data_IF_325435470198
#
_entry.id   IF_325435470198
#
_cell.length_a   1.000
_cell.length_b   1.000
_cell.length_c   1.000
_cell.angle_alpha   90.00
_cell.angle_beta   90.00
_cell.angle_gamma   90.00
#
_symmetry.space_group_name_H-M   'P 1'
#
loop_
_entity.id
_entity.type
_entity.pdbx_description
1 polymer ?
#
# COMPACT_ATOMS: atom_id res chain seq x y z
N UNK A 1 -12.89 17.35 -13.31
CA UNK A 1 -13.18 16.15 -12.32
C UNK A 1 -11.88 15.82 -11.71
N UNK A 2 -11.96 15.73 -10.23
CA UNK A 2 -10.99 15.36 -9.74
C UNK A 2 -10.51 13.65 -9.88
N UNK A 3 -9.46 13.29 -10.37
CA UNK A 3 -9.10 11.82 -9.89
C UNK A 3 -9.06 11.41 -8.81
N UNK A 4 -9.97 10.93 -7.74
CA UNK A 4 -9.79 10.96 -6.98
C UNK A 4 -9.02 9.17 -6.80
N UNK A 5 -9.00 8.51 -7.25
CA UNK A 5 -8.66 6.80 -8.00
C UNK A 5 -8.21 6.83 -8.87
N UNK A 6 -6.88 6.11 -8.91
CA UNK A 6 -6.72 6.12 -9.75
C UNK A 6 -6.18 4.07 -10.37
N UNK A 7 -6.32 3.50 -11.20
CA UNK A 7 -6.46 1.97 -11.61
C UNK A 7 -5.84 1.62 -12.70
N UNK A 8 -5.13 0.89 -12.74
CA UNK A 8 -4.84 0.04 -14.08
C UNK A 8 -4.11 -1.36 -13.78
N UNK A 9 -4.38 -2.38 -15.11
CA UNK A 9 -3.98 -3.74 -15.13
C UNK A 9 -2.16 -4.26 -15.62
N UNK A 10 -1.69 -2.88 -15.75
CA UNK A 10 -0.78 -2.71 -16.42
C UNK A 10 0.10 -1.51 -16.08
N UNK A 11 1.56 -1.88 -15.17
CA UNK A 11 2.58 -0.53 -15.26
C UNK A 11 3.45 -0.09 -15.87
N UNK A 12 4.35 0.72 -16.12
CA UNK A 12 5.61 0.70 -16.77
C UNK A 12 6.36 1.12 -15.28
N UNK A 13 7.56 -0.36 -14.89
CA UNK A 13 8.51 0.04 -14.10
C UNK A 13 9.42 0.38 -14.61
N UNK A 14 9.71 1.92 -13.90
CA UNK A 14 11.44 2.64 -14.72
C UNK A 14 11.96 2.55 -12.90
N UNK A 15 13.41 1.97 -13.31
CA UNK A 15 14.08 1.69 -12.20
C UNK A 15 15.81 2.32 -13.09
N UNK A 16 16.59 2.93 -11.67
CA UNK A 16 17.56 3.38 -12.57
C UNK A 16 18.64 2.38 -11.27
N UNK A 17 19.10 1.84 -11.69
CA UNK A 17 20.52 0.92 -10.64
C UNK A 17 21.43 1.93 -10.49
N UNK A 18 21.81 2.56 -9.28
CA UNK A 18 22.97 3.07 -8.17
C UNK A 18 24.23 2.86 -8.62
N UNK A 19 24.87 1.72 -8.63
CA UNK A 19 26.05 1.03 -9.05
C UNK A 19 26.46 1.98 -10.28
N UNK A 20 25.55 1.70 -11.27
CA UNK A 20 25.92 1.57 -12.98
C UNK A 20 25.68 2.84 -13.45
N UNK A 21 24.30 4.05 -12.81
CA UNK A 21 23.77 4.35 -12.84
C UNK A 21 22.71 4.43 -14.57
N UNK A 22 22.14 3.58 -14.65
CA UNK A 22 21.77 2.64 -16.00
C UNK A 22 20.14 2.52 -15.58
N UNK A 23 19.05 3.48 -16.10
CA UNK A 23 17.86 3.30 -16.17
C UNK A 23 17.50 2.28 -17.04
N UNK A 24 16.18 1.08 -16.29
CA UNK A 24 15.93 0.14 -17.41
C UNK A 24 14.36 0.17 -16.87
N UNK A 25 13.68 0.06 -18.08
CA UNK A 25 11.74 0.24 -18.47
C UNK A 25 11.75 -1.36 -18.74
N UNK A 26 10.57 -1.29 -17.84
CA UNK A 26 9.79 -2.75 -18.26
C UNK A 26 8.19 -2.69 -18.00
N UNK A 27 7.08 -3.33 -18.98
CA UNK A 27 5.97 -2.93 -18.78
C UNK A 27 5.46 -4.61 -17.84
N UNK A 28 4.92 -4.61 -16.64
CA UNK A 28 4.43 -5.37 -15.89
C UNK A 28 3.01 -5.69 -15.50
N UNK A 29 2.54 -6.73 -15.89
CA UNK A 29 1.07 -6.72 -15.74
C UNK A 29 0.97 -6.71 -13.82
N UNK A 30 0.90 -5.48 -13.59
CA UNK A 30 0.70 -5.61 -11.76
C UNK A 30 -0.79 -4.32 -11.77
N UNK A 31 -1.59 -5.29 -11.05
CA UNK A 31 -2.79 -4.66 -10.55
C UNK A 31 -2.61 -3.51 -9.69
N UNK A 32 -2.82 -2.20 -10.37
CA UNK A 32 -2.37 -1.09 -9.40
C UNK A 32 -3.45 -0.70 -8.82
N UNK A 33 -3.68 -0.29 -7.65
CA UNK A 33 -4.54 0.45 -7.33
C UNK A 33 -4.28 2.10 -6.12
N UNK A 34 -4.55 3.50 -6.33
CA UNK A 34 -4.30 4.24 -5.80
C UNK A 34 -5.31 5.08 -5.34
N UNK A 35 -5.59 5.44 -4.35
CA UNK A 35 -6.24 6.63 -3.35
C UNK A 35 -5.50 7.46 -2.53
N UNK A 36 -5.99 8.35 -2.08
CA UNK A 36 -5.59 9.11 -1.30
C UNK A 36 -4.82 8.84 0.52
N UNK A 37 -5.90 7.11 0.41
CA UNK A 37 -5.50 6.64 1.59
C UNK A 37 -4.15 5.42 1.57
N UNK A 38 -3.57 4.56 0.29
CA UNK A 38 -3.24 3.96 -0.03
C UNK A 38 -2.71 3.82 -1.61
N UNK A 39 -1.43 3.29 -1.61
CA UNK A 39 -1.25 2.57 -2.89
C UNK A 39 -1.52 1.11 -2.92
N UNK A 40 -1.75 0.39 -3.92
CA UNK A 40 -1.90 -1.34 -3.61
C UNK A 40 -0.94 -1.77 -5.29
N UNK A 41 -0.30 -2.35 -5.20
CA UNK A 41 0.28 -3.41 -6.38
C UNK A 41 0.66 -5.02 -6.10
N UNK A 42 -0.85 -5.31 -6.96
CA UNK A 42 -1.08 -6.81 -7.04
C UNK A 42 -0.67 -7.67 -7.91
N UNK A 43 -0.08 -9.29 -8.01
CA UNK A 43 0.23 -9.82 -8.79
C UNK A 43 0.07 -10.60 -8.11
N UNK A 44 1.25 -12.07 -8.94
CA UNK A 44 1.46 -13.06 -8.41
C UNK A 44 2.72 -13.54 -7.88
N UNK A 45 2.84 -14.46 -6.80
CA UNK A 45 4.55 -15.44 -6.66
C UNK A 45 4.92 -16.19 -7.18
N UNK A 46 5.74 -16.84 -7.11
CA UNK A 46 6.57 -18.04 -8.15
C UNK A 46 5.58 -19.43 -8.16
N UNK A 47 4.97 -19.42 -7.23
CA UNK A 47 3.74 -20.62 -7.02
C UNK A 47 2.13 -19.86 -7.85
N UNK A 48 2.04 -18.80 -8.07
CA UNK A 48 0.86 -18.73 -8.98
C UNK A 48 0.24 -17.93 -8.12
N UNK A 49 0.40 -18.09 -6.58
CA UNK A 49 -0.66 -17.61 -5.79
C UNK A 49 -0.45 -15.92 -5.57
N UNK A 50 -1.65 -15.28 -5.28
CA UNK A 50 -1.87 -13.91 -5.24
C UNK A 50 -0.95 -13.15 -4.48
N UNK A 51 -0.33 -12.57 -4.47
CA UNK A 51 0.29 -11.51 -3.76
C UNK A 51 0.54 -10.09 -3.65
N UNK A 52 0.50 -9.47 -3.08
CA UNK A 52 0.67 -8.15 -2.79
C UNK A 52 1.20 -6.98 -1.94
N UNK A 53 1.41 -5.71 -2.32
CA UNK A 53 2.48 -4.89 -1.50
C UNK A 53 1.45 -3.70 -1.72
N UNK A 54 1.42 -3.46 -0.04
CA UNK A 54 0.18 -2.24 0.26
C UNK A 54 1.02 -1.03 0.92
N UNK A 55 1.21 0.12 0.33
CA UNK A 55 1.53 1.31 1.40
C UNK A 55 0.33 1.84 1.71
N UNK A 56 0.64 2.54 2.88
CA UNK A 56 -0.11 3.09 3.84
C UNK A 56 -0.18 4.83 3.74
N UNK A 57 -0.65 5.82 3.26
CA UNK A 57 -0.41 7.16 3.80
C UNK A 57 -0.74 7.56 5.08
N UNK A 58 -0.02 8.76 5.11
CA UNK A 58 -0.56 9.16 6.60
C UNK A 58 -1.70 9.27 6.80
N UNK A 59 -2.62 10.01 5.91
CA UNK A 59 -3.91 10.23 5.31
C UNK A 59 -4.80 8.57 6.03
N UNK A 60 -4.37 7.70 5.21
CA UNK A 60 -4.76 6.06 5.94
C UNK A 60 -4.39 6.10 6.89
N UNK A 61 -3.36 5.39 7.31
CA UNK A 61 -2.95 5.56 8.77
C UNK A 61 -3.56 6.41 10.36
N UNK A 62 -3.69 7.90 10.15
CA UNK A 62 -4.56 8.76 11.16
C UNK A 62 -5.87 8.08 11.25
N UNK A 63 -6.73 7.14 9.68
CA UNK A 63 -7.88 7.13 9.62
C UNK A 63 -8.17 5.33 10.19
N UNK A 64 -7.25 4.55 10.07
CA UNK A 64 -6.75 2.83 10.91
C UNK A 64 -6.64 3.31 12.47
N UNK A 65 -6.07 4.63 12.88
CA UNK A 65 -5.98 4.90 14.38
C UNK A 65 -7.19 5.41 14.75
N UNK A 66 -7.95 6.21 14.20
CA UNK A 66 -9.22 6.84 15.04
C UNK A 66 -10.58 5.56 14.85
N UNK A 67 -10.37 4.77 13.81
CA UNK A 67 -11.14 3.52 13.39
C UNK A 67 -10.87 2.39 14.85
N UNK A 68 -9.88 2.53 14.90
CA UNK A 68 -9.19 1.50 16.28
C UNK A 68 -9.62 1.84 17.57
N UNK A 69 -9.74 3.40 17.60
CA UNK A 69 -10.05 4.08 18.93
C UNK A 69 -8.83 3.67 19.91
N UNK A 70 -8.82 4.60 20.89
CA UNK A 70 -8.06 4.50 22.15
C UNK A 70 -8.34 3.23 23.39
N UNK A 71 -8.98 2.42 23.03
CA UNK A 71 -9.69 1.78 23.98
C UNK A 71 -10.19 2.37 24.97
N UNK A 72 -10.66 1.83 26.19
CA UNK A 72 -11.19 2.48 27.40
C UNK A 72 -10.51 3.57 27.91
N UNK A 73 -10.77 4.63 28.47
CA UNK A 73 -9.78 5.45 29.15
C UNK A 73 -9.43 4.96 30.69
N UNK A 74 -10.50 4.14 30.80
CA UNK A 74 -9.79 3.18 32.37
C UNK A 74 -9.85 1.79 32.18
N UNK A 75 -9.10 0.89 32.95
CA UNK A 75 -9.31 -0.56 32.66
C UNK A 75 -10.10 -0.76 33.50
N UNK A 76 -11.16 -1.93 32.32
CA UNK A 76 -12.43 -2.45 32.71
C UNK A 76 -12.19 -3.90 34.17
N UNK A 77 -10.67 -4.05 33.62
CA UNK A 77 -10.52 -5.77 35.01
C UNK A 77 -9.62 -5.42 35.50
N UNK A 78 -8.66 -3.74 36.22
CA UNK A 78 -8.32 -3.54 37.13
C UNK A 78 -7.16 -4.29 37.32
N UNK A 79 -6.85 -5.52 36.45
CA UNK A 79 -5.50 -6.25 36.44
C UNK A 79 -4.39 -6.02 35.94
N UNK A 80 -4.65 -4.90 35.20
CA UNK A 80 -3.38 -4.72 33.88
C UNK A 80 -2.73 -3.32 34.85
N UNK A 81 -1.42 -3.62 34.74
CA UNK A 81 -0.36 -2.44 35.23
C UNK A 81 0.22 -1.61 34.04
#
# INVERSE_FOLDING_TARGET
>A
MSLNEIHASTVTLEVTDEATGKTFRRELPIDFYETANFLRLRGEDLNGSPSELVFVSDTGMRRLNDLMGNGPDEDPCGTHR
#
